data_IF_634212488859
#
_entry.id   IF_634212488859
#
_cell.length_a   1.000
_cell.length_b   1.000
_cell.length_c   1.000
_cell.angle_alpha   90.00
_cell.angle_beta   90.00
_cell.angle_gamma   90.00
#
_symmetry.space_group_name_H-M   'P 1'
#
loop_
_entity.id
_entity.type
_entity.pdbx_description
1 polymer ?
#
# COMPACT_ATOMS: atom_id res chain seq x y z
N UNK A 1 -17.05 11.08 29.10
CA UNK A 1 -16.82 10.79 27.81
C UNK A 1 -15.04 11.21 27.76
N UNK A 2 -14.41 10.15 27.85
CA UNK A 2 -12.95 9.67 27.38
C UNK A 2 -13.06 9.54 25.67
N UNK A 3 -12.66 10.12 25.13
CA UNK A 3 -12.03 9.80 23.70
C UNK A 3 -10.78 9.61 23.88
N UNK A 4 -10.78 7.84 23.89
CA UNK A 4 -9.59 7.68 23.56
C UNK A 4 -8.89 7.36 22.69
N UNK A 5 -7.62 8.45 22.32
CA UNK A 5 -6.99 8.31 21.21
C UNK A 5 -6.25 7.30 21.02
N UNK A 6 -7.03 6.28 20.10
CA UNK A 6 -6.09 5.06 19.51
C UNK A 6 -5.13 5.86 18.97
N UNK A 7 -3.44 5.60 20.20
CA UNK A 7 -1.91 5.79 19.18
C UNK A 7 -2.10 5.08 17.67
N UNK A 8 -1.68 5.51 16.89
CA UNK A 8 -1.64 5.16 15.34
C UNK A 8 -0.39 3.85 15.26
N UNK A 9 -0.22 2.93 16.01
CA UNK A 9 0.51 1.85 16.06
C UNK A 9 0.57 0.29 16.43
N UNK A 10 -0.55 -0.25 15.97
CA UNK A 10 -1.05 -1.49 15.80
C UNK A 10 -0.56 -2.08 14.76
N UNK A 11 0.72 -2.97 14.47
CA UNK A 11 0.59 -3.89 13.41
C UNK A 11 0.12 -5.01 13.33
N UNK A 12 -1.01 -5.53 13.03
CA UNK A 12 -1.23 -6.88 12.97
C UNK A 12 -0.74 -8.04 11.87
N UNK A 13 -0.50 -9.21 11.70
CA UNK A 13 0.13 -9.86 10.72
C UNK A 13 -0.33 -11.39 10.65
N UNK A 14 -1.20 -11.01 8.88
CA UNK A 14 -1.73 -12.40 8.57
C UNK A 14 -0.83 -13.28 7.59
N UNK A 15 -0.94 -14.58 8.28
CA UNK A 15 -0.06 -15.71 6.91
C UNK A 15 -1.39 -15.93 6.31
N UNK A 16 -1.06 -16.00 4.68
CA UNK A 16 -1.96 -16.12 3.88
C UNK A 16 -1.67 -17.49 2.73
N UNK A 17 -2.05 -18.36 2.72
CA UNK A 17 -1.88 -19.48 1.86
C UNK A 17 -2.72 -19.23 0.14
N UNK A 18 -3.80 -18.03 0.32
CA UNK A 18 -4.37 -17.68 -0.62
C UNK A 18 -4.78 -16.54 -1.07
N UNK A 19 -4.45 -15.41 -1.84
CA UNK A 19 -5.09 -14.07 -1.99
C UNK A 19 -6.32 -14.21 -2.90
N UNK A 20 -7.19 -14.42 -2.23
CA UNK A 20 -8.64 -14.74 -2.64
C UNK A 20 -9.68 -13.66 -1.66
N UNK A 21 -10.78 -13.61 -2.34
CA UNK A 21 -11.90 -12.61 -2.23
C UNK A 21 -12.17 -13.17 0.03
N UNK A 22 -12.81 -14.84 -0.61
CA UNK A 22 -12.99 -15.72 1.46
C UNK A 22 -12.03 -15.46 2.04
N UNK A 23 -10.62 -15.70 1.46
CA UNK A 23 -9.47 -15.31 3.05
C UNK A 23 -9.41 -14.04 3.36
N UNK A 24 -9.18 -12.89 2.33
CA UNK A 24 -9.63 -11.45 2.70
C UNK A 24 -10.98 -11.33 3.77
N UNK A 25 -12.00 -11.65 3.13
CA UNK A 25 -13.27 -11.57 4.13
C UNK A 25 -12.99 -11.65 5.49
N UNK A 26 -12.03 -13.42 5.30
CA UNK A 26 -12.44 -13.99 6.72
C UNK A 26 -11.22 -13.62 7.96
N UNK A 27 -10.21 -12.49 7.22
CA UNK A 27 -9.41 -11.78 8.17
C UNK A 27 -9.98 -10.78 8.61
N UNK A 28 -10.97 -10.32 7.76
CA UNK A 28 -11.65 -8.79 8.39
C UNK A 28 -12.81 -9.11 9.61
N UNK A 29 -13.72 -10.46 9.29
CA UNK A 29 -14.61 -11.06 10.38
C UNK A 29 -13.88 -11.36 11.38
N UNK A 30 -12.38 -12.01 11.32
CA UNK A 30 -11.54 -11.65 12.64
C UNK A 30 -11.54 -10.67 13.47
N UNK A 31 -10.96 -9.61 12.76
CA UNK A 31 -10.73 -8.13 13.20
C UNK A 31 -11.93 -7.49 13.59
N UNK A 32 -13.14 -7.60 13.03
CA UNK A 32 -14.26 -7.28 13.94
C UNK A 32 -14.57 -7.98 15.17
N UNK A 33 -14.83 -9.48 15.32
CA UNK A 33 -14.62 -10.03 16.56
C UNK A 33 -13.78 -9.60 17.33
N UNK A 34 -12.47 -9.62 17.09
CA UNK A 34 -11.79 -9.33 18.21
C UNK A 34 -11.77 -7.64 18.65
N UNK A 35 -12.40 -7.13 17.84
CA UNK A 35 -12.84 -5.60 17.89
C UNK A 35 -13.91 -5.31 19.43
N UNK A 36 -15.08 -6.14 18.78
CA UNK A 36 -15.74 -6.46 19.94
C UNK A 36 -15.69 -6.68 21.04
N UNK A 37 -14.82 -8.11 21.16
CA UNK A 37 -14.09 -8.20 22.20
C UNK A 37 -13.56 -7.37 23.21
N UNK A 38 -12.84 -6.54 22.24
CA UNK A 38 -12.13 -5.41 23.53
C UNK A 38 -12.81 -3.87 23.19
N UNK A 39 -14.37 -4.12 22.69
CA UNK A 39 -15.28 -2.82 22.66
C UNK A 39 -15.02 -1.97 22.40
N UNK A 40 -14.05 -1.96 20.97
CA UNK A 40 -13.79 -1.37 20.17
C UNK A 40 -14.78 -0.96 19.34
N UNK A 41 -14.98 -0.09 18.35
CA UNK A 41 -15.41 0.20 17.21
C UNK A 41 -14.54 0.19 15.84
N UNK A 42 -14.37 -0.53 15.01
CA UNK A 42 -13.79 0.03 13.39
C UNK A 42 -14.90 0.04 12.75
N UNK A 43 -14.49 1.32 12.71
CA UNK A 43 -15.46 2.26 11.46
C UNK A 43 -14.20 3.37 10.98
N UNK A 44 -13.13 3.19 9.67
CA UNK A 44 -11.98 3.66 9.56
C UNK A 44 -12.26 4.35 8.25
N UNK A 45 -12.36 5.71 8.12
CA UNK A 45 -13.27 6.56 7.24
C UNK A 45 -12.23 6.63 5.99
N UNK A 46 -10.71 5.72 5.51
CA UNK A 46 -10.05 5.31 4.76
C UNK A 46 -9.25 4.13 4.69
N UNK A 47 -9.27 3.48 3.69
CA UNK A 47 -8.29 2.35 3.46
C UNK A 47 -7.05 2.68 2.76
N UNK A 48 -6.10 2.49 3.38
CA UNK A 48 -4.41 2.64 1.93
C UNK A 48 -4.47 0.95 2.31
N UNK A 49 -4.42 0.65 0.74
CA UNK A 49 -4.09 -0.96 0.35
C UNK A 49 -3.47 -1.10 -0.44
N UNK A 50 -2.96 -2.52 -1.22
CA UNK A 50 -2.41 -2.58 -2.85
C UNK A 50 -3.37 -3.32 -3.35
N UNK A 51 -3.00 -2.84 -5.05
CA UNK A 51 -3.90 -3.16 -5.86
C UNK A 51 -4.50 -4.10 -6.21
N UNK A 52 -4.74 -4.95 -5.06
CA UNK A 52 -4.80 -6.71 -5.28
C UNK A 52 -6.94 -6.97 -5.63
N UNK A 53 -6.83 -7.47 -6.64
CA UNK A 53 -8.34 -7.53 -7.19
C UNK A 53 -9.19 -7.52 -5.89
N UNK A 54 -8.63 -9.12 -5.10
CA UNK A 54 -9.46 -9.73 -4.13
C UNK A 54 -9.80 -9.03 -2.97
N UNK A 55 -8.85 -7.66 -2.64
CA UNK A 55 -8.77 -7.39 -1.12
C UNK A 55 -9.73 -6.05 -1.30
N UNK A 56 -9.80 -5.32 -3.00
CA UNK A 56 -10.51 -4.15 -2.63
C UNK A 56 -11.77 -4.63 -2.38
N UNK A 57 -12.73 -5.74 -3.05
CA UNK A 57 -13.84 -5.99 -2.50
C UNK A 57 -14.51 -6.52 -1.51
N UNK A 58 -13.12 -7.15 -0.86
CA UNK A 58 -13.07 -7.60 0.35
C UNK A 58 -12.95 -6.75 1.55
N UNK A 59 -12.39 -5.30 1.58
CA UNK A 59 -12.77 -4.42 2.38
C UNK A 59 -14.10 -3.79 1.99
N UNK A 60 -14.34 -3.64 1.21
CA UNK A 60 -15.78 -2.70 0.57
C UNK A 60 -17.12 -3.63 1.03
N UNK A 61 -16.85 -4.85 0.97
CA UNK A 61 -17.91 -5.89 1.73
C UNK A 61 -17.84 -5.96 3.26
N UNK A 62 -16.71 -5.83 4.10
CA UNK A 62 -16.97 -5.78 5.20
C UNK A 62 -17.24 -4.52 5.91
N UNK A 63 -16.55 -3.00 5.22
CA UNK A 63 -16.33 -1.84 5.92
C UNK A 63 -17.00 -1.21 4.44
N UNK A 64 -18.47 -1.16 4.10
CA UNK A 64 -19.13 -0.33 3.42
C UNK A 64 -19.06 1.25 3.43
N UNK A 65 -18.93 1.77 3.86
CA UNK A 65 -18.75 3.46 4.91
C UNK A 65 -17.02 3.93 4.28
N UNK A 66 -16.77 2.89 4.29
CA UNK A 66 -15.17 3.54 4.32
C UNK A 66 -14.61 3.78 2.89
N UNK A 67 -13.94 4.76 2.39
CA UNK A 67 -12.83 5.04 1.03
C UNK A 67 -11.61 4.10 0.95
N UNK A 68 -11.67 3.27 0.28
CA UNK A 68 -10.88 2.52 -0.39
C UNK A 68 -9.58 3.02 -1.33
N UNK A 69 -8.38 3.17 -0.80
CA UNK A 69 -7.26 4.01 -1.61
C UNK A 69 -6.10 3.04 -1.70
N UNK A 70 -5.82 2.91 -3.00
CA UNK A 70 -4.67 1.91 -3.60
C UNK A 70 -3.31 3.61 -3.29
N UNK A 71 -2.48 2.41 -2.63
CA UNK A 71 -0.96 2.99 -2.04
C UNK A 71 -0.33 3.30 -3.26
N UNK A 72 0.46 4.84 -3.18
CA UNK A 72 1.07 5.71 -4.34
C UNK A 72 2.70 4.55 -4.50
N UNK A 73 3.27 4.37 -3.69
CA UNK A 73 3.94 3.13 -3.65
C UNK A 73 3.84 2.29 -4.69
N UNK A 74 3.04 1.47 -4.42
CA UNK A 74 2.30 0.35 -5.09
C UNK A 74 2.09 0.28 -6.34
N UNK A 75 1.68 1.60 -6.72
CA UNK A 75 1.17 2.21 -7.73
C UNK A 75 2.13 2.48 -8.93
N UNK A 76 3.35 3.18 -8.13
CA UNK A 76 4.65 3.30 -9.05
C UNK A 76 5.15 2.29 -8.75
N UNK A 77 5.06 1.14 -8.15
CA UNK A 77 5.94 -0.33 -8.10
C UNK A 77 5.23 -0.56 -9.37
N UNK A 78 4.19 -1.18 -9.42
CA UNK A 78 3.88 -1.92 -10.61
C UNK A 78 3.77 -1.36 -11.82
N UNK A 79 4.10 0.27 -11.68
CA UNK A 79 4.30 0.90 -13.22
C UNK A 79 6.20 0.12 -13.56
N UNK A 80 6.80 0.16 -12.46
CA UNK A 80 7.97 0.01 -12.81
C UNK A 80 8.43 -1.50 -12.67
N UNK A 81 7.67 -2.33 -12.26
CA UNK A 81 7.82 -3.50 -12.59
C UNK A 81 6.98 -4.30 -14.25
N UNK A 82 6.46 -3.24 -14.84
CA UNK A 82 5.95 -3.71 -16.39
C UNK A 82 6.77 -2.92 -17.06
N UNK A 83 7.83 -1.90 -16.54
CA UNK A 83 9.28 -1.19 -17.34
C UNK A 83 9.68 -2.62 -17.55
N UNK A 84 10.24 -2.99 -16.46
CA UNK A 84 11.15 -4.94 -16.11
C UNK A 84 10.44 -5.78 -17.31
N UNK A 85 9.38 -5.62 -17.28
CA UNK A 85 8.73 -7.01 -18.05
C UNK A 85 8.70 -6.52 -19.22
N UNK A 86 9.03 -5.65 -19.78
CA UNK A 86 9.04 -4.90 -21.69
C UNK A 86 10.31 -4.66 -21.48
N UNK A 87 11.40 -5.24 -20.70
CA UNK A 87 13.24 -5.10 -20.78
C UNK A 87 13.42 -3.75 -20.94
N UNK A 88 12.65 -2.96 -20.98
CA UNK A 88 13.01 -1.33 -20.40
C UNK A 88 13.93 -1.14 -19.64
N UNK A 89 14.02 -1.87 -18.79
CA UNK A 89 14.93 -2.13 -17.20
C UNK A 89 16.34 -0.95 -17.16
N UNK A 90 16.96 -1.41 -18.71
CA UNK A 90 18.31 -1.00 -18.16
C UNK A 90 18.59 0.08 -19.16
N UNK A 91 16.96 0.81 -19.99
CA UNK A 91 16.78 2.25 -20.36
C UNK A 91 16.43 3.16 -19.76
N UNK A 92 15.44 2.40 -18.50
CA UNK A 92 15.19 3.14 -17.26
C UNK A 92 16.24 3.87 -16.39
N UNK A 93 17.40 3.18 -16.75
CA UNK A 93 18.61 3.32 -15.61
C UNK A 93 19.61 4.15 -16.38
N UNK A 94 19.85 4.16 -17.60
CA UNK A 94 20.91 4.85 -18.45
C UNK A 94 20.44 5.66 -19.30
N UNK A 95 18.50 5.97 -19.98
CA UNK A 95 18.45 7.10 -20.61
C UNK A 95 17.93 8.50 -20.19
N UNK A 96 17.68 9.03 -20.12
CA UNK A 96 17.21 10.30 -19.43
C UNK A 96 16.00 10.19 -19.71
N UNK A 97 15.36 10.62 -21.36
CA UNK A 97 14.51 10.34 -21.85
C UNK A 97 13.16 9.35 -21.55
N UNK A 98 13.88 8.12 -21.68
CA UNK A 98 12.64 6.73 -21.28
C UNK A 98 12.15 7.26 -19.56
N UNK A 99 13.18 7.48 -18.98
CA UNK A 99 12.91 7.81 -17.15
C UNK A 99 12.03 8.74 -17.06
N UNK A 100 12.40 9.84 -17.83
CA UNK A 100 11.36 11.39 -17.60
C UNK A 100 10.26 10.50 -18.41
N UNK A 101 9.65 9.65 -19.34
CA UNK A 101 8.44 9.77 -19.53
C UNK A 101 7.94 8.90 -18.70
N UNK A 102 8.51 7.83 -18.44
CA UNK A 102 8.16 6.67 -17.22
C UNK A 102 7.81 7.94 -15.77
N UNK A 103 8.39 8.67 -15.19
CA UNK A 103 8.23 9.80 -14.11
C UNK A 103 6.84 10.36 -14.44
N UNK A 104 6.83 11.02 -15.94
CA UNK A 104 5.53 11.39 -16.16
C UNK A 104 4.02 10.40 -16.32
N UNK A 105 4.14 9.25 -16.47
CA UNK A 105 2.96 8.36 -16.11
C UNK A 105 3.01 8.43 -14.13
N UNK A 106 4.01 7.80 -13.91
CA UNK A 106 3.91 8.04 -12.23
C UNK A 106 3.31 9.35 -11.86
N UNK A 107 3.88 10.76 -12.32
CA UNK A 107 2.75 11.80 -11.85
C UNK A 107 1.59 12.11 -12.75
N UNK A 108 0.90 11.90 -13.04
CA UNK A 108 -0.56 11.43 -13.31
C UNK A 108 -1.65 11.29 -12.06
N UNK A 109 -0.53 10.76 -11.11
CA UNK A 109 -1.25 10.51 -10.01
C UNK A 109 -1.08 11.74 -9.51
N UNK A 110 -1.27 13.15 -9.39
CA UNK A 110 -0.98 14.07 -8.31
C UNK A 110 -1.94 14.95 -9.46
N UNK A 111 -2.48 14.60 -10.66
CA UNK A 111 -3.14 15.39 -11.07
C UNK A 111 -4.51 15.68 -10.76
N UNK A 112 -5.64 16.36 -10.82
CA UNK A 112 -6.97 16.67 -10.42
C UNK A 112 -8.03 15.11 -11.37
N UNK A 113 -8.14 14.44 -10.68
CA UNK A 113 -8.81 12.99 -10.92
C UNK A 113 -9.85 13.55 -12.44
N UNK A 114 -10.12 14.65 -13.16
CA UNK A 114 -10.96 14.88 -14.11
C UNK A 114 -9.76 15.22 -15.04
N UNK A 115 -8.59 15.38 -15.02
CA UNK A 115 -7.71 16.25 -16.13
C UNK A 115 -6.67 14.99 -15.97
N UNK A 116 -7.08 13.60 -15.51
CA UNK A 116 -6.06 12.58 -15.57
C UNK A 116 -6.03 12.49 -17.07
N UNK A 117 -6.78 11.82 -17.83
CA UNK A 117 -6.89 11.49 -19.52
C UNK A 117 -6.34 12.30 -20.34
N UNK A 118 -6.70 13.48 -20.35
CA UNK A 118 -6.45 14.87 -20.34
C UNK A 118 -4.48 15.04 -20.55
N UNK A 119 -4.11 14.53 -19.40
CA UNK A 119 -2.95 14.76 -18.73
C UNK A 119 -1.88 13.75 -19.68
N UNK A 120 -2.73 12.43 -19.74
CA UNK A 120 -1.57 11.09 -20.11
C UNK A 120 -2.13 11.48 -21.93
N UNK A 121 -2.95 12.16 -22.89
CA UNK A 121 -2.82 12.62 -23.96
C UNK A 121 -2.04 13.17 -24.77
N UNK A 122 -1.74 14.40 -23.28
CA UNK A 122 -0.54 15.26 -23.82
C UNK A 122 0.88 14.60 -23.74
N UNK A 123 1.13 13.47 -22.89
CA UNK A 123 2.12 12.81 -22.77
C UNK A 123 2.78 11.32 -23.71
N UNK A 124 1.46 10.78 -24.07
CA UNK A 124 1.34 10.06 -25.02
C UNK A 124 1.82 10.40 -26.30
N UNK A 125 2.71 10.47 -27.21
CA UNK A 125 3.26 11.32 -28.02
C UNK A 125 4.57 11.17 -28.12
N UNK A 126 4.99 10.56 -30.09
CA UNK A 126 6.16 10.21 -30.30
C UNK A 126 6.62 8.98 -29.30
N UNK A 127 5.42 8.19 -29.18
CA UNK A 127 6.39 6.56 -28.62
C UNK A 127 6.25 5.80 -29.46
N UNK A 128 7.45 4.91 -29.44
CA UNK A 128 7.56 3.58 -30.32
C UNK A 128 8.36 2.34 -29.54
N UNK A 129 7.83 1.12 -30.49
CA UNK A 129 8.50 0.21 -29.63
C UNK A 129 7.68 -0.35 -27.96
N UNK A 130 8.87 -0.63 -26.99
CA UNK A 130 8.71 -1.13 -25.65
C UNK A 130 7.95 0.02 -25.05
N UNK A 131 8.44 1.22 -25.74
CA UNK A 131 8.07 2.31 -24.47
C UNK A 131 6.27 2.58 -25.18
N UNK A 132 6.16 2.34 -26.15
CA UNK A 132 4.34 2.23 -27.08
C UNK A 132 3.94 1.51 -26.30
N UNK A 133 4.11 0.47 -25.97
CA UNK A 133 3.25 -1.01 -25.24
C UNK A 133 3.38 -0.62 -23.72
N UNK A 134 4.08 -0.04 -23.13
CA UNK A 134 4.41 0.55 -21.80
C UNK A 134 2.76 1.67 -21.81
N UNK A 135 2.56 2.83 -22.54
CA UNK A 135 1.74 3.10 -21.97
C UNK A 135 0.35 2.88 -22.79
N UNK A 136 0.56 1.58 -23.58
CA UNK A 136 -0.92 1.11 -23.86
C UNK A 136 -1.34 0.13 -23.35
N UNK A 137 -0.05 -0.32 -22.32
CA UNK A 137 -0.58 -0.92 -20.94
C UNK A 137 -1.01 0.02 -19.69
N UNK A 138 -0.40 1.06 -19.44
CA UNK A 138 -1.15 1.68 -18.71
C UNK A 138 -2.39 2.28 -19.33
N UNK A 139 -3.07 2.67 -20.06
CA UNK A 139 -4.08 3.33 -20.58
C UNK A 139 -5.07 2.04 -20.56
N UNK A 140 -4.71 0.45 -20.44
CA UNK A 140 -5.97 -0.10 -20.09
C UNK A 140 -5.52 -0.76 -18.77
N UNK A 141 -4.48 -0.29 -18.35
CA UNK A 141 -5.15 -0.89 -16.64
C UNK A 141 -5.37 -0.03 -16.02
N UNK A 142 -5.21 0.99 -16.22
CA UNK A 142 -4.87 2.32 -14.61
C UNK A 142 -5.89 3.77 -15.48
N UNK A 143 -6.26 3.64 -16.72
CA UNK A 143 -7.21 4.87 -17.34
C UNK A 143 -8.48 4.63 -17.07
N UNK A 144 -9.11 2.99 -17.31
CA UNK A 144 -10.48 3.22 -17.13
C UNK A 144 -11.17 4.17 -15.54
N UNK A 145 -12.14 4.72 -15.56
CA UNK A 145 -12.69 6.26 -14.82
C UNK A 145 -13.31 5.45 -13.59
N UNK A 146 -12.86 4.03 -13.33
CA UNK A 146 -13.64 3.43 -12.01
C UNK A 146 -12.18 3.04 -11.21
N UNK A 147 -11.28 2.96 -12.29
CA UNK A 147 -9.25 3.09 -11.35
C UNK A 147 -8.85 4.40 -11.06
N UNK A 148 -9.25 5.31 -11.77
CA UNK A 148 -8.43 6.52 -11.65
C UNK A 148 -8.40 6.86 -10.08
N UNK A 149 -9.31 7.05 -9.50
CA UNK A 149 -9.65 7.29 -8.09
C UNK A 149 -8.91 6.35 -7.50
N UNK A 150 -8.67 5.06 -7.29
CA UNK A 150 -7.81 4.41 -6.66
C UNK A 150 -6.40 4.63 -6.61
N UNK A 151 -6.10 5.20 -7.89
CA UNK A 151 -4.75 5.28 -7.68
C UNK A 151 -4.21 6.88 -7.58
N UNK A 152 -5.26 7.73 -8.25
CA UNK A 152 -4.87 9.35 -7.78
C UNK A 152 -4.79 9.68 -6.26
N UNK A 153 -3.69 10.72 -6.28
CA UNK A 153 -3.00 10.70 -4.82
C UNK A 153 -3.39 12.76 -4.75
N UNK A 154 -4.24 13.01 -6.11
CA UNK A 154 -4.49 14.12 -5.75
C UNK A 154 -5.24 14.95 -4.96
N UNK A 155 -4.73 15.72 -4.10
CA UNK A 155 -5.15 16.18 -2.65
C UNK A 155 -5.16 15.20 -1.47
N UNK A 156 -4.74 14.25 -1.47
CA UNK A 156 -4.49 13.16 -0.28
C UNK A 156 -3.29 13.81 0.56
N UNK A 157 -3.29 13.89 1.80
CA UNK A 157 -2.35 14.57 2.93
C UNK A 157 -1.47 12.86 3.30
N UNK A 158 -1.97 11.86 3.24
CA UNK A 158 -1.42 10.47 3.37
C UNK A 158 -1.02 10.04 2.10
N UNK A 159 0.20 10.37 1.77
CA UNK A 159 0.53 10.13 0.26
C UNK A 159 0.93 8.90 0.53
N UNK A 160 1.94 8.41 1.00
CA UNK A 160 3.04 6.87 1.17
C UNK A 160 2.58 5.97 2.71
N UNK A 161 3.22 5.04 2.42
CA UNK A 161 3.04 4.00 3.35
C UNK A 161 4.06 3.71 3.99
N UNK A 162 4.68 4.77 4.82
CA UNK A 162 6.14 5.28 5.43
C UNK A 162 6.20 3.83 6.62
N UNK A 163 5.12 3.72 7.39
CA UNK A 163 5.08 3.32 8.35
C UNK A 163 5.27 1.73 7.89
N UNK A 164 4.64 1.20 6.76
CA UNK A 164 4.69 0.01 6.29
C UNK A 164 6.00 -0.39 5.92
N UNK A 165 6.33 0.53 5.12
CA UNK A 165 7.95 0.13 4.84
C UNK A 165 8.78 0.21 5.79
N UNK A 166 8.73 1.28 6.66
CA UNK A 166 9.58 1.35 7.53
C UNK A 166 9.70 -0.07 8.85
N UNK A 167 8.35 -1.19 8.30
CA UNK A 167 8.26 -1.89 9.02
C UNK A 167 9.02 -2.91 8.32
N UNK A 168 8.50 -3.27 6.78
CA UNK A 168 9.12 -3.99 6.00
C UNK A 168 10.67 -3.84 5.58
N UNK A 169 11.22 -2.68 6.37
CA UNK A 169 12.59 -2.58 6.05
C UNK A 169 13.46 -3.26 6.99
N UNK A 170 12.79 -2.69 8.84
CA UNK A 170 12.92 -3.38 9.55
C UNK A 170 12.97 -4.64 10.06
N UNK A 171 11.67 -5.46 9.47
CA UNK A 171 11.72 -6.86 9.03
C UNK A 171 12.64 -7.69 8.84
N UNK A 172 12.95 -7.01 7.24
CA UNK A 172 14.19 -7.51 6.03
C UNK A 172 15.41 -7.54 6.52
N UNK A 173 15.90 -6.85 7.31
CA UNK A 173 16.93 -6.63 8.36
C UNK A 173 17.00 -7.20 9.69
N UNK A 174 16.42 -7.76 10.13
CA UNK A 174 16.05 -8.42 11.08
C UNK A 174 16.02 -10.28 10.65
N UNK A 175 15.36 -10.26 9.13
CA UNK A 175 15.70 -11.33 8.69
C UNK A 175 16.81 -12.11 8.24
N UNK A 176 18.18 -11.29 7.95
CA UNK A 176 19.46 -11.34 7.69
C UNK A 176 19.13 -11.83 6.54
N UNK A 177 18.72 -12.72 5.65
CA UNK A 177 18.57 -13.54 4.63
C UNK A 177 17.77 -13.57 3.78
N UNK A 178 17.72 -13.41 2.46
CA UNK A 178 16.55 -13.42 1.88
C UNK A 178 15.57 -14.74 1.13
N UNK A 179 15.86 -15.38 2.00
CA UNK A 179 14.78 -16.74 2.24
C UNK A 179 15.18 -16.78 3.73
N UNK A 180 13.65 -16.69 5.09
CA UNK A 180 13.59 -17.47 5.70
C UNK A 180 12.94 -19.05 5.55
N UNK A 181 13.12 -20.18 6.69
CA UNK A 181 12.65 -21.44 6.87
C UNK A 181 10.91 -21.09 7.60
N UNK A 182 9.74 -21.43 7.14
CA UNK A 182 8.40 -21.15 8.21
C UNK A 182 8.99 -20.52 9.49
N UNK A 183 9.75 -21.94 10.20
CA UNK A 183 9.21 -22.07 11.56
C UNK A 183 10.33 -20.55 12.23
N UNK A 184 11.79 -20.31 11.01
CA UNK A 184 12.03 -19.03 11.59
C UNK A 184 11.24 -17.50 11.52
N UNK A 185 10.68 -17.72 10.52
CA UNK A 185 9.56 -16.44 9.63
C UNK A 185 8.76 -16.57 10.40
N UNK A 186 8.12 -17.30 11.04
CA UNK A 186 7.05 -17.76 12.32
C UNK A 186 7.48 -16.89 13.73
N UNK A 187 8.94 -17.12 14.03
CA UNK A 187 9.41 -16.86 15.42
C UNK A 187 9.47 -15.00 14.92
N UNK A 188 10.13 -14.61 14.08
CA UNK A 188 10.26 -13.63 13.59
C UNK A 188 9.25 -12.35 13.76
N UNK A 189 7.96 -12.62 13.34
CA UNK A 189 6.85 -12.25 13.71
C UNK A 189 6.00 -12.30 15.14
N UNK A 190 5.96 -13.35 15.37
CA UNK A 190 6.30 -13.57 17.03
C UNK A 190 7.03 -12.59 17.90
N UNK A 191 8.10 -12.44 18.08
CA UNK A 191 9.11 -11.95 18.28
C UNK A 191 8.45 -9.96 18.08
N UNK A 192 8.39 -9.86 16.80
CA UNK A 192 7.68 -8.23 16.09
C UNK A 192 6.51 -8.15 17.61
N UNK A 193 5.55 -9.00 17.44
CA UNK A 193 4.37 -8.67 18.21
C UNK A 193 4.61 -8.57 19.11
N UNK A 194 5.47 -9.62 20.13
CA UNK A 194 5.96 -8.89 21.41
C UNK A 194 6.70 -7.46 22.21
N UNK A 195 7.05 -7.25 21.00
CA UNK A 195 7.88 -6.05 20.99
C UNK A 195 6.92 -4.71 20.94
N UNK A 196 5.65 -4.88 20.10
CA UNK A 196 4.23 -4.06 20.13
C UNK A 196 3.36 -4.46 21.07
N UNK A 197 3.78 -4.97 22.07
CA UNK A 197 2.99 -5.12 23.09
C UNK A 197 3.10 -5.03 24.09
N UNK A 198 5.10 -4.82 23.59
CA UNK A 198 5.62 -4.21 25.23
C UNK A 198 5.86 -2.80 25.06
N UNK A 199 5.39 -2.13 23.82
CA UNK A 199 5.44 -0.36 23.80
C UNK A 199 4.12 -0.37 24.01
N UNK A 200 2.93 -0.96 23.54
CA UNK A 200 1.41 -0.06 23.80
C UNK A 200 1.24 -0.68 25.22
N UNK A 201 1.64 -1.26 26.47
CA UNK A 201 1.84 -1.45 27.75
C UNK A 201 2.65 -0.04 28.65
N UNK A 202 3.94 -0.20 27.84
CA UNK A 202 4.39 1.09 28.18
C UNK A 202 3.67 2.52 28.04
N UNK A 203 2.90 2.64 26.66
CA UNK A 203 2.17 4.03 26.66
C UNK A 203 0.92 3.83 27.65
N UNK A 204 0.46 2.78 27.74
CA UNK A 204 -0.71 2.76 28.74
C UNK A 204 -0.26 2.81 30.12
N UNK A 205 0.80 2.50 30.44
CA UNK A 205 1.49 3.24 31.93
C UNK A 205 2.08 4.07 31.60
N UNK A 206 1.76 5.07 31.04
CA UNK A 206 1.78 5.89 30.90
C UNK A 206 3.07 6.85 30.85
N UNK A 207 4.60 6.05 29.98
CA UNK A 207 5.54 6.30 29.78
C UNK A 207 6.18 7.14 28.52
N UNK A 208 5.63 8.52 28.69
CA UNK A 208 6.12 8.81 27.28
C UNK A 208 7.76 9.27 26.98
N UNK A 209 8.27 8.67 26.59
CA UNK A 209 9.52 8.66 25.91
C UNK A 209 9.88 10.34 25.95
N UNK A 210 10.23 11.32 27.24
CA UNK A 210 11.12 12.52 26.74
C UNK A 210 11.79 12.20 25.80
N UNK A 211 11.86 13.12 25.29
CA UNK A 211 13.07 13.84 24.14
C UNK A 211 14.27 14.47 24.83
N UNK A 212 14.96 13.62 25.43
CA UNK A 212 16.65 14.25 25.42
C UNK A 212 17.07 15.29 24.55
N UNK A 213 17.29 16.82 24.95
CA UNK A 213 17.48 17.83 24.31
C UNK A 213 19.04 17.50 23.68
#
# INVERSE_FOLDING_TARGET
>A
MGRLRLSPLGTSSCLLFMKDLPTYSRIFEVLHSKAEELGVQLEPAKFVCDFETALIPAIQGNFPNTRVQGCFFHFCQAVLRQVGRLGLRNDYINNQEIRKKVKMLMALAFLPVHLVPAGFEIINVGMSGQLEALYQYFQQEWLPATKIPLWNVHGVSVRTNNHLEGWHSRMNKRARKHHLGFYQFLQLILDEQGKTETVVRQIDDGYTHGRGS
#
